data_IF_637847829272
#
_entry.id   IF_637847829272
#
_cell.length_a   1.000
_cell.length_b   1.000
_cell.length_c   1.000
_cell.angle_alpha   90.00
_cell.angle_beta   90.00
_cell.angle_gamma   90.00
#
_symmetry.space_group_name_H-M   'P 1'
#
loop_
_entity.id
_entity.type
_entity.pdbx_description
1 polymer ?
#
# COMPACT_ATOMS: atom_id res chain seq x y z
N UNK A 1 17.58 -2.02 6.33
CA UNK A 1 17.35 -3.09 6.09
C UNK A 1 16.81 -3.68 5.42
N UNK A 2 17.28 -4.79 4.82
CA UNK A 2 17.38 -5.50 3.09
C UNK A 2 16.23 -6.54 3.06
N UNK A 3 15.42 -6.19 1.70
CA UNK A 3 14.80 -7.24 1.14
C UNK A 3 15.21 -8.38 1.32
N UNK A 4 14.45 -9.70 1.26
CA UNK A 4 14.84 -10.86 2.14
C UNK A 4 15.12 -10.62 3.83
N UNK A 5 14.91 -9.59 4.06
CA UNK A 5 15.28 -9.80 5.94
C UNK A 5 14.07 -11.02 6.57
N UNK A 6 14.65 -12.20 7.08
CA UNK A 6 13.05 -12.51 7.95
C UNK A 6 13.58 -12.28 9.81
N UNK A 7 12.13 -11.81 10.06
CA UNK A 7 12.25 -11.41 12.08
C UNK A 7 11.06 -12.49 12.10
N UNK A 8 11.94 -13.30 13.03
CA UNK A 8 10.87 -13.78 14.68
C UNK A 8 10.51 -13.18 15.25
N UNK A 9 8.48 -13.17 15.20
CA UNK A 9 7.84 -12.15 16.13
C UNK A 9 7.19 -13.03 17.26
N UNK A 10 6.73 -12.86 18.32
CA UNK A 10 6.48 -13.61 19.49
C UNK A 10 5.15 -13.18 19.69
N UNK A 11 4.17 -13.72 19.38
CA UNK A 11 2.92 -13.35 19.71
C UNK A 11 2.39 -13.58 20.83
N UNK A 12 1.35 -12.26 21.30
CA UNK A 12 1.28 -12.63 22.67
C UNK A 12 -0.48 -12.05 22.97
N UNK A 13 -1.03 -13.10 23.64
CA UNK A 13 -2.63 -12.66 23.91
C UNK A 13 -3.14 -12.43 25.17
N UNK A 14 -4.14 -12.13 25.05
CA UNK A 14 -5.08 -11.40 26.16
C UNK A 14 -6.44 -11.61 25.90
N UNK A 15 -6.76 -11.53 27.30
CA UNK A 15 -8.68 -11.89 27.04
C UNK A 15 -9.26 -10.43 27.42
N UNK A 16 -9.84 -9.93 26.74
CA UNK A 16 -10.67 -8.27 26.29
C UNK A 16 -11.41 -8.54 27.69
N UNK A 17 -11.53 -7.96 28.87
CA UNK A 17 -12.32 -7.82 30.20
C UNK A 17 -13.58 -7.33 29.75
N UNK A 18 -14.24 -6.50 28.77
CA UNK A 18 -15.11 -6.11 28.21
C UNK A 18 -16.30 -7.22 27.90
N UNK A 19 -15.39 -7.98 26.89
CA UNK A 19 -15.76 -8.88 25.79
C UNK A 19 -15.67 -10.20 25.93
N UNK A 20 -15.05 -10.53 26.72
CA UNK A 20 -14.14 -12.00 27.12
C UNK A 20 -13.66 -12.41 25.69
N UNK A 21 -13.35 -11.44 24.58
CA UNK A 21 -12.93 -11.90 23.56
C UNK A 21 -11.80 -12.31 23.64
N UNK A 22 -11.13 -13.36 23.30
CA UNK A 22 -9.11 -13.75 22.84
C UNK A 22 -8.72 -12.32 22.07
N UNK A 23 -7.55 -11.83 22.18
CA UNK A 23 -7.30 -10.81 21.68
C UNK A 23 -5.27 -11.15 21.13
N UNK A 24 -4.97 -11.35 20.53
CA UNK A 24 -3.60 -11.48 19.81
C UNK A 24 -2.85 -10.22 19.26
N UNK A 25 -2.28 -9.86 19.62
CA UNK A 25 -1.00 -9.02 19.22
C UNK A 25 -0.40 -9.61 18.20
N UNK A 26 -0.12 -9.10 17.02
CA UNK A 26 0.85 -9.84 15.94
C UNK A 26 2.35 -9.51 15.77
N UNK A 27 2.69 -8.41 16.34
CA UNK A 27 3.49 -7.18 15.57
C UNK A 27 4.21 -6.82 16.97
N UNK A 28 5.71 -6.75 17.21
CA UNK A 28 6.55 -6.54 18.27
C UNK A 28 5.56 -5.10 18.95
N UNK A 29 5.95 -4.54 20.17
CA UNK A 29 4.83 -3.91 21.01
C UNK A 29 5.66 -2.44 20.87
N UNK A 30 7.01 -2.71 20.40
CA UNK A 30 7.89 -1.35 20.33
C UNK A 30 8.32 -1.02 18.25
N UNK A 31 7.79 -1.35 17.80
CA UNK A 31 7.34 -0.86 16.35
C UNK A 31 6.42 -0.33 15.62
N UNK A 32 6.00 0.37 15.35
CA UNK A 32 4.93 0.86 14.82
C UNK A 32 4.24 0.20 13.44
N UNK A 33 3.41 -0.53 13.01
CA UNK A 33 2.90 -1.46 12.54
C UNK A 33 1.46 -1.11 12.25
N UNK A 34 0.86 -1.03 10.51
CA UNK A 34 -0.10 -0.40 10.01
C UNK A 34 -1.00 -2.03 8.88
N UNK A 35 -1.75 -2.16 9.02
CA UNK A 35 -1.89 -2.92 7.88
C UNK A 35 -2.47 -1.99 6.27
N UNK A 36 -2.91 -2.51 5.57
CA UNK A 36 -2.69 -1.73 3.89
C UNK A 36 -4.43 -1.22 4.85
N UNK A 37 -5.19 -0.70 3.91
CA UNK A 37 -6.62 0.38 3.95
C UNK A 37 -7.64 -0.44 3.71
N UNK A 38 -8.36 -0.57 4.78
CA UNK A 38 -9.81 -1.64 5.37
C UNK A 38 -10.48 -2.61 3.93
N UNK A 39 -10.35 -1.84 3.16
CA UNK A 39 -11.25 -2.44 1.70
C UNK A 39 -9.85 -3.26 0.63
N UNK A 40 -8.78 -3.38 1.41
CA UNK A 40 -7.71 -3.85 0.46
C UNK A 40 -7.40 -5.70 0.88
N UNK A 41 -7.31 -6.22 -0.16
CA UNK A 41 -7.00 -7.73 0.64
C UNK A 41 -5.77 -7.39 1.62
N UNK A 42 -5.24 -8.18 2.21
CA UNK A 42 -4.21 -8.03 3.12
C UNK A 42 -3.85 -9.82 3.60
N UNK A 43 -5.20 -10.38 3.79
CA UNK A 43 -4.87 -11.81 4.21
C UNK A 43 -5.00 -13.05 2.86
N UNK A 44 -3.88 -14.09 2.63
CA UNK A 44 -3.56 -14.66 1.68
C UNK A 44 -5.13 -15.83 2.03
N UNK A 45 -5.69 -16.63 0.74
CA UNK A 45 -6.87 -17.54 0.90
C UNK A 45 -6.61 -18.19 1.48
N UNK A 46 -5.95 -18.88 1.96
CA UNK A 46 -6.05 -19.69 3.20
C UNK A 46 -5.96 -19.32 4.68
N UNK A 47 -5.74 -17.62 4.57
CA UNK A 47 -5.49 -17.25 5.89
C UNK A 47 -4.26 -17.88 7.07
N UNK A 48 -3.54 -17.99 6.23
CA UNK A 48 -2.48 -17.83 7.47
C UNK A 48 -1.32 -17.12 6.91
N UNK A 49 -1.32 -16.37 6.10
CA UNK A 49 -0.51 -15.08 5.87
C UNK A 49 -0.89 -13.83 5.50
N UNK A 50 -0.52 -12.61 6.18
CA UNK A 50 -1.29 -11.08 6.06
C UNK A 50 -0.13 -10.67 5.65
N UNK A 51 -0.50 -9.73 4.93
CA UNK A 51 0.83 -8.39 4.36
C UNK A 51 0.50 -7.41 5.39
N UNK A 52 1.75 -6.77 5.86
CA UNK A 52 1.43 -5.35 6.75
C UNK A 52 2.94 -4.57 6.86
N UNK A 53 2.60 -3.32 6.90
CA UNK A 53 3.71 -2.40 7.02
C UNK A 53 4.08 -2.16 8.18
N UNK A 54 6.18 -2.08 8.37
CA UNK A 54 6.35 -1.67 9.94
C UNK A 54 7.79 -1.09 9.19
N UNK A 55 8.05 -0.56 10.39
CA UNK A 55 9.34 1.00 10.51
C UNK A 55 10.35 -0.09 11.43
N UNK A 56 10.70 -0.96 10.40
CA UNK A 56 12.00 -1.45 10.95
C UNK A 56 13.08 -1.10 10.76
N UNK A 57 13.31 0.09 10.46
CA UNK A 57 14.58 0.47 10.50
C UNK A 57 15.01 1.23 11.51
N UNK A 58 16.53 1.44 10.96
CA UNK A 58 17.02 2.20 12.47
C UNK A 58 16.61 3.87 12.43
N UNK A 59 16.05 4.47 13.58
CA UNK A 59 15.86 5.66 13.61
C UNK A 59 17.15 6.47 13.48
N UNK A 60 17.42 7.73 13.29
CA UNK A 60 16.12 8.50 12.73
C UNK A 60 15.07 8.27 11.13
N UNK A 61 15.12 7.46 10.68
CA UNK A 61 14.80 7.25 9.14
C UNK A 61 13.71 6.11 8.89
N UNK A 62 12.47 6.49 9.61
CA UNK A 62 11.40 5.49 9.40
C UNK A 62 10.94 5.26 7.90
N UNK A 63 11.22 4.34 7.25
CA UNK A 63 10.71 3.94 6.06
C UNK A 63 9.98 2.96 6.07
N UNK A 64 9.05 3.02 5.83
CA UNK A 64 7.46 2.12 5.60
C UNK A 64 8.32 1.04 4.89
N UNK A 65 8.30 -0.16 5.13
CA UNK A 65 8.38 -0.98 4.00
C UNK A 65 7.57 -2.06 4.31
N UNK A 66 6.69 -2.99 3.07
CA UNK A 66 6.05 -4.00 3.14
C UNK A 66 6.30 -5.32 4.10
N UNK A 67 5.57 -5.89 4.31
CA UNK A 67 6.04 -7.58 4.88
C UNK A 67 5.01 -8.28 4.78
N UNK A 68 5.20 -9.65 4.87
CA UNK A 68 4.52 -11.10 5.01
C UNK A 68 4.44 -11.53 5.77
N UNK A 69 3.68 -11.39 6.96
CA UNK A 69 4.04 -12.09 8.27
C UNK A 69 3.20 -13.69 8.24
N UNK A 70 4.00 -14.47 8.10
CA UNK A 70 3.18 -15.98 8.58
C UNK A 70 2.94 -16.24 10.19
N UNK A 71 1.78 -16.29 9.89
CA UNK A 71 0.91 -16.83 11.36
C UNK A 71 1.37 -18.25 12.15
N UNK A 72 1.41 -18.87 11.13
CA UNK A 72 2.00 -19.99 11.97
C UNK A 72 3.14 -20.17 12.78
N UNK A 73 4.27 -19.90 11.84
CA UNK A 73 5.50 -19.78 11.76
C UNK A 73 5.59 -18.45 12.91
N UNK A 74 5.33 -17.54 13.37
CA UNK A 74 4.95 -16.09 13.23
C UNK A 74 6.78 -15.61 12.80
N UNK A 75 6.91 -15.94 11.80
CA UNK A 75 7.68 -14.66 10.52
C UNK A 75 7.12 -13.96 9.60
N UNK A 76 7.86 -13.01 9.83
CA UNK A 76 7.70 -11.39 9.03
C UNK A 76 9.12 -11.82 8.08
N UNK A 77 8.54 -11.72 6.83
CA UNK A 77 9.75 -11.75 5.54
C UNK A 77 9.72 -10.03 5.34
N UNK A 78 10.47 -9.05 5.24
CA UNK A 78 10.87 -8.06 4.49
C UNK A 78 10.40 -8.15 3.02
N UNK A 79 9.49 -7.30 2.09
CA UNK A 79 9.30 -7.77 0.88
C UNK A 79 9.82 -6.59 0.25
N UNK A 80 10.29 -5.43 0.83
CA UNK A 80 10.38 -3.97 0.02
C UNK A 80 11.10 -3.63 0.73
N UNK A 81 12.13 -2.64 0.43
CA UNK A 81 13.08 -2.03 0.93
C UNK A 81 13.11 -0.38 1.00
N UNK A 82 12.39 -0.07 -0.38
CA UNK A 82 12.12 1.39 -1.18
C UNK A 82 12.27 2.41 -0.30
N UNK A 83 12.18 3.40 -0.30
CA UNK A 83 11.64 5.06 0.23
C UNK A 83 10.34 5.63 -0.38
N UNK A 84 9.29 5.68 -0.02
CA UNK A 84 8.38 6.58 -0.76
C UNK A 84 7.02 5.40 -1.14
N UNK A 85 7.35 4.30 -0.45
CA UNK A 85 6.08 3.53 -0.45
C UNK A 85 5.02 3.88 -0.41
N UNK A 86 3.73 3.76 -0.84
CA UNK A 86 2.13 3.95 -0.37
C UNK A 86 2.07 2.84 0.66
N UNK A 87 1.99 2.65 1.52
CA UNK A 87 1.51 1.23 2.33
C UNK A 87 0.69 1.04 2.90
N UNK A 88 -0.61 2.09 2.46
CA UNK A 88 -1.58 2.01 2.92
C UNK A 88 -2.37 1.50 1.75
N UNK A 89 -2.30 1.99 0.87
CA UNK A 89 -2.64 1.31 -0.74
C UNK A 89 -2.57 0.18 -1.22
N UNK A 90 -1.59 -0.70 -0.73
CA UNK A 90 -0.83 -1.77 -1.60
C UNK A 90 -2.07 -2.95 -1.19
N UNK A 91 -2.27 -3.99 -2.17
CA UNK A 91 -3.11 -5.44 -2.03
C UNK A 91 -2.80 -6.39 -2.64
N UNK A 92 -3.02 -7.75 -1.99
CA UNK A 92 -2.60 -9.02 -2.84
C UNK A 92 -3.51 -9.27 -4.10
N UNK A 93 -2.94 -10.05 -4.57
CA UNK A 93 -3.80 -10.35 -6.11
C UNK A 93 -4.79 -11.81 -5.47
N UNK A 94 -5.71 -11.49 -6.19
CA UNK A 94 -6.71 -12.67 -6.02
C UNK A 94 -6.27 -14.19 -5.48
N UNK A 95 -5.20 -14.44 -6.43
CA UNK A 95 -4.33 -15.82 -6.14
C UNK A 95 -3.23 -15.92 -5.58
N UNK A 96 -3.11 -14.88 -4.74
CA UNK A 96 -1.87 -14.76 -3.73
C UNK A 96 -0.87 -14.54 -4.29
N UNK A 97 -0.74 -14.48 -5.76
CA UNK A 97 0.60 -14.27 -5.71
C UNK A 97 1.44 -13.01 -6.01
N UNK A 98 0.90 -11.75 -6.31
CA UNK A 98 1.44 -10.79 -6.31
C UNK A 98 0.64 -9.94 -5.32
N UNK A 99 1.93 -8.71 -4.81
CA UNK A 99 1.54 -7.66 -4.21
C UNK A 99 1.73 -6.16 -4.99
N UNK A 100 0.67 -5.79 -4.89
CA UNK A 100 0.85 -4.12 -5.86
C UNK A 100 0.47 -2.87 -5.03
N UNK A 101 1.47 -2.04 -4.81
CA UNK A 101 1.65 -0.55 -4.36
C UNK A 101 2.42 0.27 -4.87
N UNK A 102 1.49 1.26 -4.83
CA UNK A 102 2.55 2.77 -5.26
C UNK A 102 3.74 2.84 -4.70
N UNK A 103 4.49 3.40 -5.93
CA UNK A 103 5.98 3.61 -5.34
C UNK A 103 6.32 5.23 -5.60
N UNK A 104 6.90 6.40 -5.07
CA UNK A 104 6.89 7.47 -5.38
C UNK A 104 5.99 8.54 -6.05
N UNK A 105 4.34 7.83 -5.94
CA UNK A 105 3.32 8.57 -6.08
C UNK A 105 3.42 8.47 -7.89
N UNK A 106 4.14 7.83 -8.65
CA UNK A 106 4.50 7.74 -9.85
C UNK A 106 4.03 6.46 -10.31
N UNK A 107 4.94 5.31 -9.55
CA UNK A 107 4.95 4.17 -10.56
C UNK A 107 4.23 2.97 -9.58
N UNK A 108 3.30 2.21 -10.55
CA UNK A 108 2.46 0.96 -9.55
C UNK A 108 3.26 0.09 -9.89
N UNK A 109 3.60 -0.74 -8.66
CA UNK A 109 4.86 -1.90 -8.62
C UNK A 109 3.97 -3.25 -8.32
N UNK A 110 4.48 -4.00 -9.32
CA UNK A 110 4.01 -5.76 -9.07
C UNK A 110 5.20 -6.19 -8.41
N UNK A 111 4.97 -6.80 -7.20
CA UNK A 111 5.87 -7.90 -6.67
C UNK A 111 5.45 -9.22 -6.36
N UNK A 112 5.87 -9.99 -7.18
CA UNK A 112 5.95 -11.59 -6.60
C UNK A 112 6.23 -11.74 -5.57
N UNK A 113 5.33 -13.02 -4.99
CA UNK A 113 5.55 -12.74 -3.58
C UNK A 113 6.17 -14.37 -3.73
N UNK A 114 6.62 -14.98 -4.58
CA UNK A 114 7.36 -16.16 -4.36
C UNK A 114 8.46 -16.00 -4.44
N UNK A 115 9.06 -15.25 -5.70
CA UNK A 115 10.50 -14.57 -6.22
C UNK A 115 11.05 -13.18 -5.85
N UNK A 116 10.13 -12.33 -5.41
CA UNK A 116 10.04 -11.38 -4.64
C UNK A 116 11.17 -10.44 -5.58
N UNK A 117 10.54 -10.45 -6.98
CA UNK A 117 11.12 -9.68 -8.62
C UNK A 117 9.74 -8.96 -8.24
N UNK A 118 10.46 -7.63 -8.90
CA UNK A 118 9.75 -6.42 -8.97
C UNK A 118 9.32 -6.29 -10.35
N UNK A 119 8.13 -5.61 -10.62
CA UNK A 119 8.15 -4.79 -12.20
C UNK A 119 7.73 -3.58 -11.77
N UNK A 120 7.37 -2.93 -12.71
CA UNK A 120 6.77 -1.50 -12.92
C UNK A 120 5.64 -2.06 -14.13
N UNK A 121 4.48 -2.04 -13.18
CA UNK A 121 3.23 -2.16 -14.29
C UNK A 121 2.73 -1.15 -15.03
N UNK A 122 3.05 0.20 -14.32
CA UNK A 122 2.16 1.25 -14.90
C UNK A 122 3.32 2.69 -13.84
N UNK A 123 3.52 3.42 -15.36
CA UNK A 123 3.94 4.85 -15.12
C UNK A 123 3.06 6.03 -15.06
N UNK A 124 2.64 6.98 -13.99
CA UNK A 124 2.20 8.05 -13.83
C UNK A 124 2.47 9.12 -15.12
N UNK A 125 1.51 9.57 -15.85
CA UNK A 125 2.34 10.78 -16.92
C UNK A 125 3.11 11.74 -16.33
N UNK A 126 3.78 12.23 -16.97
CA UNK A 126 4.83 13.82 -16.78
C UNK A 126 3.41 14.55 -16.23
N UNK A 127 3.67 15.64 -15.56
CA UNK A 127 2.63 16.19 -14.85
C UNK A 127 1.85 15.81 -14.16
N UNK A 128 1.42 14.54 -14.07
CA UNK A 128 0.62 14.09 -12.84
C UNK A 128 1.15 13.34 -11.58
N UNK A 129 0.86 13.23 -10.76
CA UNK A 129 0.72 12.60 -9.53
C UNK A 129 -0.08 11.45 -9.15
N UNK A 130 0.31 10.48 -8.84
CA UNK A 130 -0.68 9.09 -8.39
C UNK A 130 -0.67 9.64 -6.99
N UNK A 131 -2.50 9.74 -6.26
CA UNK A 131 -3.07 9.43 -5.58
C UNK A 131 -3.56 8.92 -4.57
N UNK A 132 -3.89 8.89 -3.62
CA UNK A 132 -4.55 7.89 -2.80
C UNK A 132 -4.27 5.95 -2.97
N UNK A 133 -5.29 5.61 -2.94
CA UNK A 133 -5.18 4.23 -2.48
C UNK A 133 -6.01 3.64 -4.28
N UNK A 134 -5.12 3.30 -5.05
CA UNK A 134 -5.84 2.69 -6.68
C UNK A 134 -6.30 1.21 -6.08
N UNK A 135 -7.10 0.48 -6.42
CA UNK A 135 -8.36 -0.22 -6.18
C UNK A 135 -8.37 -1.24 -7.73
N UNK A 136 -7.98 -2.62 -7.42
CA UNK A 136 -8.52 -3.15 -8.70
C UNK A 136 -9.54 -3.59 -8.62
N UNK A 137 -10.31 -4.34 -9.81
CA UNK A 137 -11.13 -5.49 -10.35
C UNK A 137 -10.72 -6.59 -9.34
N UNK A 138 -12.09 -7.56 -9.16
CA UNK A 138 -11.97 -8.73 -7.92
C UNK A 138 -11.16 -9.93 -9.10
N UNK A 139 -11.02 -9.74 -10.44
CA UNK A 139 -10.10 -10.62 -11.17
C UNK A 139 -8.70 -10.26 -11.39
N UNK A 140 -8.28 -8.66 -11.07
CA UNK A 140 -6.78 -8.33 -11.05
C UNK A 140 -6.64 -7.79 -12.70
N UNK A 141 -7.64 -7.50 -13.09
CA UNK A 141 -7.71 -7.22 -14.90
C UNK A 141 -7.00 -5.71 -14.93
N UNK A 142 -7.63 -5.27 -14.02
CA UNK A 142 -8.10 -3.57 -14.29
C UNK A 142 -7.99 -3.05 -12.72
N UNK A 143 -7.57 -1.99 -13.35
CA UNK A 143 -7.02 -1.05 -12.04
C UNK A 143 -7.87 0.61 -12.05
N UNK A 144 -8.28 1.15 -11.12
CA UNK A 144 -8.62 2.50 -11.19
C UNK A 144 -8.28 3.37 -10.08
N UNK A 145 -7.56 4.33 -10.53
CA UNK A 145 -6.67 4.94 -9.40
C UNK A 145 -7.35 6.75 -10.06
N UNK A 146 -6.19 7.32 -9.17
CA UNK A 146 -6.33 9.21 -9.56
C UNK A 146 -5.75 9.73 -9.29
N UNK A 147 -5.62 10.60 -10.11
CA UNK A 147 -4.10 11.52 -10.60
C UNK A 147 -4.67 12.65 -10.59
N UNK A 148 -3.35 13.53 -9.51
CA UNK A 148 -3.65 15.15 -9.90
C UNK A 148 -2.52 15.87 -10.01
N UNK A 149 -3.22 16.64 -11.08
CA UNK A 149 -2.57 17.83 -11.85
C UNK A 149 -0.80 18.12 -10.50
N UNK A 150 0.25 17.63 -11.13
CA UNK A 150 1.80 17.85 -10.39
C UNK A 150 1.72 19.55 -10.19
N UNK A 151 0.94 20.71 -11.02
CA UNK A 151 1.31 21.45 -10.43
C UNK A 151 0.36 22.04 -9.02
N UNK A 152 -0.55 21.44 -8.88
CA UNK A 152 -1.55 21.15 -7.65
C UNK A 152 -1.81 20.67 -6.88
N UNK A 153 -0.50 19.79 -6.94
CA UNK A 153 -0.20 18.98 -6.23
C UNK A 153 0.73 18.95 -4.63
N UNK A 154 0.65 18.94 -3.49
CA UNK A 154 1.66 18.65 -2.46
C UNK A 154 1.58 17.83 -1.52
N UNK A 155 3.10 17.44 -1.41
CA UNK A 155 3.30 16.24 -0.60
C UNK A 155 2.47 16.37 0.82
N UNK A 156 2.15 15.06 1.44
CA UNK A 156 1.41 15.07 2.95
C UNK A 156 2.32 15.49 4.25
N UNK A 157 3.76 15.52 3.66
CA UNK A 157 4.55 15.84 4.72
C UNK A 157 4.48 17.86 5.08
N UNK A 158 3.83 18.20 3.82
CA UNK A 158 3.45 19.49 4.25
C UNK A 158 1.55 19.78 4.37
N UNK A 159 1.11 19.22 5.79
CA UNK A 159 0.25 19.08 5.99
C UNK A 159 -0.87 20.36 6.05
N UNK A 160 0.26 21.42 6.07
CA UNK A 160 -0.82 22.81 5.91
C UNK A 160 -0.85 23.41 4.10
N UNK A 161 -0.50 22.79 3.47
CA UNK A 161 -0.36 22.82 2.20
C UNK A 161 -1.34 21.89 1.81
N UNK A 162 -0.86 20.77 2.21
CA UNK A 162 -1.73 19.80 1.56
C UNK A 162 -3.69 20.54 1.94
N UNK A 163 -3.81 20.90 2.79
CA UNK A 163 -5.16 21.43 3.56
C UNK A 163 -5.87 22.01 2.56
N UNK A 164 -4.61 23.22 2.38
CA UNK A 164 -4.88 24.26 1.07
C UNK A 164 -5.22 23.35 0.05
N UNK A 165 -4.74 22.49 -0.65
CA UNK A 165 -5.06 21.63 -1.86
C UNK A 165 -6.73 21.13 -2.17
N UNK A 166 -6.68 20.92 -0.63
CA UNK A 166 -8.55 20.64 -1.11
C UNK A 166 -9.25 21.68 -0.85
N UNK A 167 -8.83 22.71 -0.67
CA UNK A 167 -9.90 24.04 -1.03
C UNK A 167 -10.42 24.72 -2.28
N UNK A 168 -8.53 24.68 -2.77
CA UNK A 168 -8.14 24.95 -4.07
C UNK A 168 -8.76 24.65 -5.38
N UNK A 169 -9.57 23.35 -4.86
CA UNK A 169 -10.08 22.57 -5.95
C UNK A 169 -9.13 22.20 -7.23
N UNK A 170 -8.03 21.05 -6.89
CA UNK A 170 -7.00 20.80 -7.53
C UNK A 170 -7.28 20.08 -8.99
N UNK A 171 -6.65 20.09 -9.96
CA UNK A 171 -7.54 19.36 -11.53
C UNK A 171 -6.76 17.83 -10.75
N UNK A 172 -7.82 17.42 -11.51
CA UNK A 172 -7.82 15.90 -11.01
C UNK A 172 -8.84 14.77 -12.10
N UNK A 173 -8.38 13.79 -12.12
CA UNK A 173 -8.03 13.04 -12.83
C UNK A 173 -8.91 11.52 -12.39
N UNK A 174 -9.73 10.82 -12.81
CA UNK A 174 -10.33 9.47 -12.59
C UNK A 174 -9.59 8.88 -13.78
N UNK A 175 -9.04 7.47 -13.95
CA UNK A 175 -8.41 6.80 -14.63
C UNK A 175 -8.45 5.53 -14.46
N UNK A 176 -8.82 4.29 -15.55
CA UNK A 176 -8.24 2.86 -15.41
C UNK A 176 -7.03 2.47 -16.15
N UNK A 177 -6.50 1.51 -15.71
CA UNK A 177 -5.49 1.05 -16.43
C UNK A 177 -5.72 -0.81 -16.27
N UNK A 178 -5.47 -1.32 -17.81
CA UNK A 178 -5.60 -2.30 -17.66
C UNK A 178 -4.15 -3.47 -17.47
N UNK A 179 -4.10 -3.84 -16.69
CA UNK A 179 -2.92 -4.62 -16.12
C UNK A 179 -2.30 -5.66 -17.29
N UNK A 180 -3.27 -6.06 -17.88
CA UNK A 180 -1.55 -6.73 -19.10
C UNK A 180 -1.42 -6.56 -20.37
N UNK A 181 -2.33 -5.38 -20.79
CA UNK A 181 -1.92 -4.22 -21.66
C UNK A 181 -0.66 -3.23 -20.96
N UNK A 182 -1.09 -2.56 -19.96
CA UNK A 182 -0.36 -1.18 -19.60
C UNK A 182 -1.86 0.13 -20.07
N UNK A 183 -2.41 -0.52 -20.78
CA UNK A 183 -3.12 0.68 -21.56
C UNK A 183 -4.33 1.26 -20.69
N UNK A 184 -4.06 2.56 -20.57
CA UNK A 184 -4.42 3.82 -19.95
C UNK A 184 -5.47 4.34 -20.32
N UNK A 185 -6.93 4.41 -19.85
CA UNK A 185 -7.55 5.34 -19.98
C UNK A 185 -8.56 6.40 -19.10
N UNK A 186 -8.36 7.39 -19.67
CA UNK A 186 -9.20 8.84 -18.38
C UNK A 186 -10.47 8.48 -18.42
N UNK A 187 -11.31 8.40 -17.31
CA UNK A 187 -12.44 8.22 -17.00
C UNK A 187 -13.67 9.52 -17.08
N UNK A 188 -12.77 10.66 -16.13
CA UNK A 188 -13.20 11.60 -15.33
C UNK A 188 -11.88 12.29 -15.85
N UNK A 189 -12.34 14.23 -15.75
CA UNK A 189 -11.41 14.62 -15.83
C UNK A 189 -11.84 16.37 -14.99
N UNK A 190 -11.75 16.93 -14.00
CA UNK A 190 -12.12 18.17 -13.40
C UNK A 190 -11.44 18.59 -12.32
N UNK A 191 -11.63 20.04 -12.42
CA UNK A 191 -11.67 20.65 -11.24
C UNK A 191 -11.85 20.38 -10.18
N UNK A 192 -11.67 19.86 -8.81
CA UNK A 192 -12.04 19.59 -7.62
C UNK A 192 -11.79 18.54 -7.40
N UNK A 193 -12.03 18.00 -6.01
CA UNK A 193 -11.04 16.73 -5.72
C UNK A 193 -12.26 15.34 -5.91
N UNK A 194 -11.43 14.54 -6.43
CA UNK A 194 -12.16 13.31 -6.78
C UNK A 194 -11.16 12.21 -5.92
N UNK A 195 -11.38 11.90 -5.03
CA UNK A 195 -11.08 11.12 -3.58
C UNK A 195 -11.28 11.08 -2.64
N UNK A 196 -10.89 10.69 -1.70
CA UNK A 196 -10.86 10.24 -0.32
C UNK A 196 -10.08 10.74 0.50
#
# INVERSE_FOLDING_TARGET
MSKHTVRQFEFTSRQDPDTGARVTRLTPPDVTCHRNYFYQKCFTNDGTKLIFAGEFGPAPSPHWNYHLLDLQTQTALQLTEGEGENTFGGFMSPDDRFLYFVRGERQLIRLDLATLQEEVAYTVPEGWVGYGTWVANSACTKMVGIEIAAADWFPLSDWKKFDQMFHNKPLCRLFSIDLASGRRQVILEQKGWLGH
#
